data_IF_160483399767
#
_entry.id   IF_160483399767
#
_cell.length_a   1.000
_cell.length_b   1.000
_cell.length_c   1.000
_cell.angle_alpha   90.00
_cell.angle_beta   90.00
_cell.angle_gamma   90.00
#
_symmetry.space_group_name_H-M   'P 1'
#
loop_
_entity.id
_entity.type
_entity.pdbx_description
1 polymer ?
#
# COMPACT_ATOMS: atom_id res chain seq x y z
N UNK A 1 6.36 -6.58 71.97
CA UNK A 1 5.84 -6.49 70.78
C UNK A 1 6.42 -5.21 70.21
N UNK A 2 7.40 -5.90 68.66
CA UNK A 2 7.11 -6.83 67.25
C UNK A 2 6.91 -4.84 66.62
N UNK A 3 8.54 -4.44 65.87
CA UNK A 3 9.28 -4.95 65.46
C UNK A 3 8.91 -5.51 64.14
N UNK A 4 7.54 -5.30 63.43
CA UNK A 4 7.23 -5.35 62.18
C UNK A 4 6.57 -4.70 61.22
N UNK A 5 7.04 -2.87 61.97
CA UNK A 5 6.38 -2.26 61.26
C UNK A 5 7.46 -1.23 60.06
N UNK A 6 8.68 -1.78 59.98
CA UNK A 6 10.01 -0.73 59.39
C UNK A 6 9.96 -1.71 57.79
N UNK A 7 9.80 -3.03 57.77
CA UNK A 7 10.04 -3.66 56.46
C UNK A 7 9.07 -3.64 55.73
N UNK A 8 7.71 -3.21 55.43
CA UNK A 8 6.50 -3.01 54.51
C UNK A 8 7.14 -2.29 53.65
N UNK A 9 7.58 -1.28 53.83
CA UNK A 9 8.21 0.00 52.96
C UNK A 9 9.02 0.31 52.35
N UNK A 10 9.80 -1.08 52.34
CA UNK A 10 11.30 -0.80 51.56
C UNK A 10 10.50 -1.79 50.23
N UNK A 11 9.71 -2.87 49.99
CA UNK A 11 9.23 -3.57 49.30
C UNK A 11 8.28 -2.97 48.39
N UNK A 12 7.41 -1.54 49.15
CA UNK A 12 6.87 -0.65 47.97
C UNK A 12 7.45 0.17 47.34
N UNK A 13 8.77 0.13 47.88
CA UNK A 13 10.13 1.61 46.88
C UNK A 13 10.83 0.20 45.95
N UNK A 14 10.57 -0.96 45.90
CA UNK A 14 11.37 -1.32 44.61
C UNK A 14 10.37 -1.97 43.83
N UNK A 15 9.27 -1.69 43.31
CA UNK A 15 8.23 -2.00 42.37
C UNK A 15 8.15 -0.75 41.29
N UNK A 16 9.10 0.42 41.59
CA UNK A 16 8.73 1.80 40.80
C UNK A 16 9.76 1.40 39.71
N UNK A 17 10.98 0.34 40.02
CA UNK A 17 11.90 0.30 38.98
C UNK A 17 11.60 -0.87 38.03
N UNK A 18 10.61 -1.02 37.57
CA UNK A 18 10.70 -1.73 36.12
C UNK A 18 11.36 -0.07 34.70
N UNK A 19 12.27 -0.75 34.45
CA UNK A 19 12.72 0.56 33.49
C UNK A 19 11.36 0.48 32.59
N UNK A 20 10.83 1.38 32.37
CA UNK A 20 9.98 1.73 31.04
C UNK A 20 11.67 1.58 30.03
N UNK A 21 11.55 0.02 29.24
CA UNK A 21 12.14 -0.22 28.10
C UNK A 21 11.09 0.52 27.03
N UNK A 22 11.29 1.92 26.92
CA UNK A 22 11.08 2.61 25.60
C UNK A 22 10.26 1.12 24.64
N UNK A 23 9.12 1.68 24.78
CA UNK A 23 8.82 1.15 22.87
C UNK A 23 9.90 2.44 22.15
N UNK A 24 10.61 1.25 22.18
CA UNK A 24 11.75 1.66 20.73
C UNK A 24 10.67 1.37 19.91
N UNK A 25 10.19 2.51 18.98
CA UNK A 25 9.61 2.65 18.16
C UNK A 25 9.81 1.85 16.88
N UNK A 26 9.36 0.67 17.47
CA UNK A 26 9.78 -0.17 15.75
C UNK A 26 8.87 0.36 14.58
N UNK A 27 9.13 1.53 13.90
CA UNK A 27 9.20 1.89 13.31
C UNK A 27 9.74 0.57 12.16
N UNK A 28 9.26 -0.36 12.05
CA UNK A 28 9.38 -1.45 11.20
C UNK A 28 9.15 -0.71 9.55
N UNK A 29 10.32 -0.48 9.39
CA UNK A 29 10.60 0.66 8.54
C UNK A 29 9.63 0.17 6.68
N UNK A 30 8.19 0.40 7.18
CA UNK A 30 6.82 0.69 5.98
C UNK A 30 7.77 0.31 4.31
N UNK A 31 8.27 1.33 3.80
CA UNK A 31 9.18 1.64 2.77
C UNK A 31 9.93 0.06 2.30
N UNK A 32 10.47 -0.09 3.40
CA UNK A 32 11.77 -1.28 3.08
C UNK A 32 10.50 -2.73 2.67
N UNK A 33 9.66 -3.00 2.80
CA UNK A 33 8.78 -4.34 2.74
C UNK A 33 7.95 -3.89 1.16
N UNK A 34 7.72 -2.47 1.19
CA UNK A 34 6.97 -2.83 -0.36
C UNK A 34 7.62 -2.51 -1.31
N UNK A 35 8.62 -1.83 -1.13
CA UNK A 35 10.09 -1.39 -2.13
C UNK A 35 10.82 -2.42 -1.55
N UNK A 36 10.99 -3.95 -2.22
CA UNK A 36 12.33 -4.81 -1.82
C UNK A 36 13.08 -4.32 -2.54
N UNK A 37 14.07 -4.31 -1.71
CA UNK A 37 15.42 -3.58 -2.75
C UNK A 37 16.09 -5.18 -2.57
N UNK A 38 16.28 -6.00 -1.73
CA UNK A 38 16.58 -7.69 -1.56
C UNK A 38 16.83 -8.60 -3.50
N UNK A 39 17.14 -8.22 -4.06
CA UNK A 39 17.14 -8.98 -5.26
C UNK A 39 17.41 -11.15 -4.77
N UNK A 40 17.53 -11.57 -3.79
CA UNK A 40 17.50 -12.72 -3.25
C UNK A 40 15.83 -13.24 -3.11
N UNK A 41 15.00 -12.72 -3.02
CA UNK A 41 13.80 -13.20 -3.05
C UNK A 41 13.14 -12.71 -3.97
N UNK A 42 13.56 -12.14 -5.52
CA UNK A 42 13.02 -11.67 -6.60
C UNK A 42 12.34 -13.24 -7.28
N UNK A 43 11.03 -13.46 -7.53
CA UNK A 43 10.61 -14.64 -8.24
C UNK A 43 9.50 -13.72 -9.44
N UNK A 44 9.50 -13.52 -10.78
CA UNK A 44 9.00 -12.68 -11.39
C UNK A 44 7.18 -13.52 -11.14
N UNK A 45 6.08 -12.46 -11.13
CA UNK A 45 4.96 -12.89 -11.73
C UNK A 45 4.76 -12.80 -13.31
N UNK A 46 5.40 -11.69 -13.65
CA UNK A 46 5.27 -11.45 -14.86
C UNK A 46 5.70 -10.32 -15.77
N UNK A 47 5.47 -9.65 -16.76
CA UNK A 47 6.82 -8.50 -17.65
C UNK A 47 5.75 -7.88 -18.14
N UNK A 48 6.42 -6.05 -18.03
CA UNK A 48 5.81 -5.29 -18.55
C UNK A 48 6.78 -5.37 -20.07
N UNK A 49 6.13 -5.84 -21.02
CA UNK A 49 6.92 -5.05 -22.27
C UNK A 49 6.81 -3.82 -22.56
N UNK A 50 7.72 -3.18 -22.91
CA UNK A 50 8.02 -1.90 -23.59
C UNK A 50 8.31 -1.82 -25.20
N UNK A 51 7.51 -1.19 -25.85
CA UNK A 51 7.20 -0.73 -27.15
C UNK A 51 7.29 0.33 -27.60
N UNK A 52 8.01 0.53 -28.41
CA UNK A 52 8.34 2.41 -28.95
C UNK A 52 7.42 2.43 -30.57
N UNK A 53 6.78 3.49 -30.20
CA UNK A 53 5.88 3.39 -31.55
C UNK A 53 6.92 4.77 -32.85
N UNK A 54 7.14 4.01 -33.94
CA UNK A 54 7.75 4.22 -35.12
C UNK A 54 7.33 3.82 -36.41
N UNK A 55 7.09 4.91 -36.95
CA UNK A 55 6.34 4.95 -38.60
C UNK A 55 4.98 4.37 -38.41
N UNK A 56 4.15 4.66 -37.40
CA UNK A 56 3.23 4.34 -37.24
C UNK A 56 3.04 2.93 -36.72
N UNK A 57 4.08 2.31 -36.35
CA UNK A 57 4.20 0.94 -35.88
C UNK A 57 4.61 0.50 -34.50
N UNK A 58 4.40 -0.60 -33.69
CA UNK A 58 4.72 -0.61 -32.62
C UNK A 58 6.07 -1.58 -32.08
N UNK A 59 7.18 -1.32 -32.08
CA UNK A 59 8.31 -2.23 -32.39
C UNK A 59 8.46 -2.39 -31.45
N UNK A 60 9.13 -3.59 -30.28
CA UNK A 60 9.31 -4.16 -28.97
C UNK A 60 10.56 -3.76 -28.28
N UNK A 61 10.87 -2.88 -27.89
CA UNK A 61 12.31 -2.63 -27.01
C UNK A 61 13.02 -3.27 -26.29
N UNK A 62 11.99 -4.12 -25.21
CA UNK A 62 12.27 -5.00 -24.71
C UNK A 62 11.40 -5.37 -23.20
N UNK A 63 11.85 -5.83 -22.41
CA UNK A 63 10.67 -6.67 -21.42
C UNK A 63 11.54 -6.12 -19.76
N UNK A 64 10.62 -5.92 -18.92
CA UNK A 64 10.97 -5.53 -17.45
C UNK A 64 10.21 -6.57 -16.40
N UNK A 65 10.78 -7.53 -15.83
CA UNK A 65 10.47 -8.50 -14.99
C UNK A 65 9.82 -7.93 -13.61
N UNK A 66 8.86 -7.89 -13.27
CA UNK A 66 7.90 -7.96 -11.63
C UNK A 66 7.95 -8.69 -10.98
N UNK A 67 7.36 -8.54 -9.54
CA UNK A 67 6.49 -9.16 -8.60
C UNK A 67 5.50 -8.51 -8.58
N UNK A 68 5.07 -9.28 -6.68
CA UNK A 68 4.17 -8.48 -5.65
C UNK A 68 4.58 -7.16 -5.34
N UNK A 69 5.91 -7.07 -5.09
CA UNK A 69 6.65 -5.71 -4.51
C UNK A 69 6.70 -4.96 -5.50
N UNK A 70 6.55 -3.45 -5.12
CA UNK A 70 7.07 -2.34 -6.22
C UNK A 70 8.68 -2.25 -6.34
N UNK A 71 9.21 -2.65 -7.15
CA UNK A 71 10.66 -2.43 -7.83
C UNK A 71 10.57 -1.57 -8.88
N UNK A 72 11.99 -0.79 -9.33
CA UNK A 72 12.56 -0.10 -10.22
C UNK A 72 13.43 -1.17 -11.38
N UNK A 73 12.63 -1.22 -12.61
CA UNK A 73 12.96 -1.64 -13.33
C UNK A 73 13.79 -0.77 -14.38
N UNK A 74 14.98 -0.96 -15.43
CA UNK A 74 15.34 0.11 -16.25
C UNK A 74 15.76 -0.95 -17.57
N UNK A 75 15.48 -0.04 -18.57
CA UNK A 75 15.52 -0.58 -20.03
C UNK A 75 16.62 0.48 -21.06
N UNK A 76 17.35 0.45 -21.42
CA UNK A 76 18.15 0.85 -22.32
C UNK A 76 17.52 1.48 -23.67
N UNK A 77 16.52 2.76 -23.61
CA UNK A 77 16.19 3.04 -25.00
C UNK A 77 17.17 4.30 -26.16
N UNK A 78 18.48 4.05 -25.63
CA UNK A 78 18.72 5.00 -27.04
C UNK A 78 18.69 4.40 -28.23
N UNK A 79 18.56 3.27 -28.26
CA UNK A 79 19.24 2.37 -29.64
C UNK A 79 17.72 2.52 -30.45
N UNK A 80 16.62 3.31 -29.88
CA UNK A 80 15.51 3.25 -30.20
C UNK A 80 15.37 4.66 -30.03
N UNK A 81 15.76 5.76 -29.52
CA UNK A 81 15.65 7.17 -29.38
C UNK A 81 16.33 8.05 -30.08
N UNK A 82 15.95 9.04 -30.84
CA UNK A 82 17.04 10.09 -31.11
C UNK A 82 16.83 11.44 -30.23
N UNK A 83 17.91 12.48 -30.32
CA UNK A 83 17.98 13.03 -29.22
C UNK A 83 16.84 14.86 -29.95
N UNK A 84 16.54 15.14 -29.32
CA UNK A 84 15.18 16.74 -29.26
C UNK A 84 13.96 15.97 -29.90
N UNK A 85 13.88 14.44 -29.83
CA UNK A 85 12.51 13.93 -30.56
C UNK A 85 11.63 13.27 -29.52
N UNK A 86 10.35 13.57 -30.07
CA UNK A 86 9.19 13.21 -29.70
C UNK A 86 9.15 11.93 -29.79
N UNK A 87 8.91 11.26 -28.61
CA UNK A 87 8.54 9.65 -28.58
C UNK A 87 6.98 9.00 -27.74
N UNK A 88 6.68 8.01 -28.50
CA UNK A 88 5.32 7.40 -27.46
C UNK A 88 6.13 5.91 -26.82
N UNK A 89 5.32 5.51 -25.80
CA UNK A 89 6.33 4.38 -25.26
C UNK A 89 4.56 3.48 -24.93
N UNK A 90 4.96 2.35 -25.49
CA UNK A 90 3.51 1.60 -24.84
C UNK A 90 3.83 0.36 -23.94
N UNK A 91 3.18 0.26 -22.91
CA UNK A 91 3.37 -0.67 -21.82
C UNK A 91 2.16 -1.63 -21.82
N UNK A 92 2.38 -2.89 -22.18
CA UNK A 92 1.50 -4.00 -21.82
C UNK A 92 2.30 -4.75 -21.13
N UNK A 93 1.12 -5.18 -20.17
CA UNK A 93 1.45 -6.64 -19.28
C UNK A 93 1.37 -7.97 -19.55
N UNK A 94 1.96 -8.41 -19.47
CA UNK A 94 2.14 -9.96 -19.56
C UNK A 94 2.44 -11.24 -18.90
N UNK A 95 1.42 -12.07 -18.40
CA UNK A 95 1.54 -12.94 -17.35
C UNK A 95 1.32 -12.31 -16.33
N UNK A 96 1.10 -13.45 -14.82
CA UNK A 96 0.68 -12.46 -13.91
C UNK A 96 -1.07 -12.42 -13.36
N UNK A 97 -1.14 -11.47 -12.29
CA UNK A 97 -2.72 -11.00 -12.18
C UNK A 97 -2.54 -9.46 -12.57
N UNK A 98 -3.08 -8.50 -11.64
CA UNK A 98 -3.22 -7.14 -11.73
C UNK A 98 -1.42 -6.73 -11.57
N UNK A 99 -1.70 -5.74 -12.49
CA UNK A 99 -0.13 -4.85 -12.79
C UNK A 99 -0.25 -3.64 -12.08
N UNK A 100 0.46 -2.57 -11.45
CA UNK A 100 0.48 -1.38 -11.26
C UNK A 100 1.67 -0.70 -11.36
N UNK A 101 1.62 0.75 -12.15
CA UNK A 101 3.19 1.24 -12.44
C UNK A 101 2.25 2.56 -11.33
N UNK A 102 4.07 2.67 -10.31
CA UNK A 102 4.36 3.30 -9.38
C UNK A 102 4.79 4.92 -10.17
N UNK A 103 6.13 4.85 -11.18
CA UNK A 103 6.67 6.06 -11.43
C UNK A 103 7.08 5.43 -12.99
N UNK A 104 7.42 6.44 -13.88
CA UNK A 104 8.04 5.89 -15.44
C UNK A 104 8.29 7.33 -15.73
N UNK A 105 9.99 7.30 -15.41
CA UNK A 105 10.90 7.92 -15.86
C UNK A 105 11.70 8.14 -16.99
N UNK A 106 12.06 8.79 -17.82
CA UNK A 106 12.87 8.79 -19.12
C UNK A 106 13.55 9.49 -18.78
N UNK A 107 15.29 9.20 -19.05
CA UNK A 107 16.46 10.34 -19.22
C UNK A 107 16.25 11.55 -18.10
N UNK A 108 15.33 10.77 -16.92
CA UNK A 108 15.28 11.52 -15.75
C UNK A 108 13.96 12.83 -15.59
N UNK A 109 13.07 12.95 -17.35
CA UNK A 109 11.87 13.34 -16.82
C UNK A 109 10.23 11.85 -17.10
N UNK A 110 9.47 12.92 -16.69
CA UNK A 110 7.96 12.02 -16.63
C UNK A 110 7.41 12.17 -17.93
N UNK A 111 6.48 11.62 -18.08
CA UNK A 111 5.83 11.72 -19.08
C UNK A 111 5.32 13.41 -19.54
N UNK A 112 4.54 13.55 -21.12
CA UNK A 112 4.09 14.63 -21.01
C UNK A 112 2.32 14.26 -21.30
N UNK A 113 2.46 12.99 -20.80
CA UNK A 113 0.94 12.59 -21.30
C UNK A 113 0.90 11.04 -21.33
N UNK A 114 -0.26 10.51 -20.63
CA UNK A 114 -0.89 9.38 -20.78
C UNK A 114 -1.80 8.89 -20.88
N UNK A 115 -2.12 8.28 -22.28
CA UNK A 115 -2.85 7.44 -23.15
C UNK A 115 -3.98 9.02 -23.74
N UNK A 116 -2.75 10.00 -23.73
CA UNK A 116 -3.64 10.91 -24.49
C UNK A 116 -3.38 12.45 -23.79
N UNK A 117 -3.80 13.08 -23.99
CA UNK A 117 -4.09 14.64 -23.36
C UNK A 117 -5.44 14.65 -22.35
N UNK A 118 -6.68 13.99 -22.75
CA UNK A 118 -7.50 13.74 -21.71
C UNK A 118 -7.66 12.77 -21.00
N UNK A 119 -6.14 12.01 -21.35
CA UNK A 119 -5.72 11.13 -20.39
C UNK A 119 -5.51 10.59 -18.69
N UNK A 120 -4.97 10.05 -18.44
CA UNK A 120 -4.24 9.89 -16.70
C UNK A 120 -3.41 11.22 -16.34
N UNK A 121 -3.82 11.66 -15.59
CA UNK A 121 -3.41 12.48 -14.49
C UNK A 121 -1.67 12.47 -14.72
N UNK A 122 -0.73 12.92 -15.54
CA UNK A 122 0.80 12.91 -15.49
C UNK A 122 1.60 13.12 -13.94
N UNK A 123 0.80 13.34 -12.97
CA UNK A 123 1.36 13.21 -11.24
C UNK A 123 1.14 12.11 -11.08
N UNK A 124 0.78 11.34 -11.45
CA UNK A 124 0.51 9.92 -10.99
C UNK A 124 1.71 8.97 -11.21
N UNK A 125 2.80 9.25 -12.36
CA UNK A 125 3.89 8.60 -12.76
C UNK A 125 5.15 9.00 -12.82
N UNK A 126 4.94 10.80 -12.02
CA UNK A 126 5.86 11.45 -11.96
C UNK A 126 7.24 10.98 -10.82
N UNK A 127 7.05 10.32 -9.92
CA UNK A 127 7.81 10.11 -8.76
C UNK A 127 7.22 8.84 -8.25
N UNK A 128 8.09 8.30 -7.56
CA UNK A 128 8.08 6.81 -6.52
C UNK A 128 7.45 7.44 -5.46
N UNK A 129 6.19 7.52 -5.32
CA UNK A 129 5.54 7.92 -3.64
C UNK A 129 4.29 7.31 -3.64
N UNK A 130 3.87 5.89 -3.64
CA UNK A 130 2.71 4.97 -4.03
C UNK A 130 1.62 5.29 -4.56
N UNK A 131 1.94 6.02 -5.73
CA UNK A 131 0.24 6.78 -5.81
C UNK A 131 0.34 5.81 -7.05
N UNK A 132 -0.07 4.48 -7.34
CA UNK A 132 0.00 3.56 -8.34
C UNK A 132 -1.58 4.09 -8.91
N UNK A 133 -1.30 3.62 -10.67
CA UNK A 133 -2.10 3.48 -12.16
C UNK A 133 -1.97 2.20 -11.95
N UNK A 134 -3.32 1.43 -12.66
CA UNK A 134 -3.63 0.45 -13.37
C UNK A 134 -2.48 0.12 -14.72
N UNK A 135 -2.64 -1.22 -14.73
CA UNK A 135 -2.04 -1.38 -16.27
C UNK A 135 -3.16 -2.51 -16.57
N UNK A 136 -4.25 -1.84 -17.37
CA UNK A 136 -4.95 -2.68 -17.83
C UNK A 136 -4.95 -3.82 -19.28
N UNK A 137 -5.45 -4.02 -19.66
CA UNK A 137 -5.17 -5.60 -20.89
C UNK A 137 -4.69 -4.78 -22.12
N UNK A 138 -5.17 -3.58 -22.46
CA UNK A 138 -4.64 -2.48 -23.86
C UNK A 138 -3.44 -1.92 -23.39
N UNK A 139 -3.19 -2.13 -22.18
CA UNK A 139 -1.85 -1.07 -21.93
C UNK A 139 -1.68 0.19 -21.31
N UNK A 140 -0.63 0.49 -21.21
CA UNK A 140 -0.74 2.34 -21.17
C UNK A 140 0.20 2.96 -21.98
N UNK A 141 -0.47 3.84 -22.57
CA UNK A 141 0.63 5.04 -24.07
C UNK A 141 0.96 5.86 -23.18
N UNK A 142 2.08 5.87 -22.95
CA UNK A 142 2.56 7.17 -22.45
C UNK A 142 3.51 8.27 -23.67
N UNK A 143 3.80 9.51 -23.57
CA UNK A 143 4.30 10.39 -24.67
C UNK A 143 5.19 11.10 -24.11
N UNK A 144 6.05 11.65 -24.93
CA UNK A 144 7.52 12.78 -24.06
C UNK A 144 7.70 13.17 -25.59
N UNK A 145 7.44 14.58 -25.33
CA UNK A 145 7.45 16.22 -26.51
C UNK A 145 8.81 15.88 -26.90
N UNK A 146 9.88 15.82 -26.00
CA UNK A 146 11.19 16.14 -25.96
C UNK A 146 11.96 15.16 -25.16
N UNK A 147 13.02 14.26 -25.63
CA UNK A 147 13.66 13.58 -24.99
C UNK A 147 15.30 13.72 -25.47
N UNK A 148 16.04 14.17 -24.39
CA UNK A 148 17.11 14.84 -24.64
C UNK A 148 18.24 13.83 -23.04
N UNK A 149 19.42 13.73 -23.69
CA UNK A 149 20.51 13.19 -22.66
C UNK A 149 20.52 11.67 -22.72
N UNK A 150 20.46 11.04 -21.79
CA UNK A 150 19.96 9.41 -21.20
C UNK A 150 18.68 9.26 -21.84
N UNK A 151 18.63 7.81 -22.68
CA UNK A 151 17.56 7.36 -22.84
C UNK A 151 16.99 6.02 -22.21
N UNK A 152 17.50 6.56 -20.81
CA UNK A 152 17.42 4.88 -20.06
C UNK A 152 15.42 5.28 -19.55
N UNK A 153 15.00 4.57 -19.71
CA UNK A 153 13.88 4.50 -19.35
C UNK A 153 13.54 3.48 -17.70
N UNK A 154 13.21 4.46 -16.46
CA UNK A 154 13.35 3.93 -15.05
C UNK A 154 11.64 3.95 -15.01
N UNK A 155 11.27 2.52 -14.49
CA UNK A 155 10.20 2.34 -14.31
C UNK A 155 9.89 1.42 -12.98
N UNK A 156 9.13 2.15 -12.14
CA UNK A 156 8.81 1.56 -10.92
C UNK A 156 7.05 0.98 -11.07
N UNK A 157 7.25 -0.18 -10.68
CA UNK A 157 6.14 -1.17 -11.00
C UNK A 157 5.90 -2.33 -10.32
N UNK A 158 4.63 -3.10 -10.02
CA UNK A 158 4.56 -4.08 -9.53
C UNK A 158 3.65 -5.04 -10.13
N UNK A 159 3.58 -6.31 -10.08
CA UNK A 159 2.40 -7.33 -10.95
C UNK A 159 2.55 -8.49 -10.04
N UNK A 160 0.88 -8.45 -9.73
CA UNK A 160 0.44 -9.05 -8.18
C UNK A 160 0.67 -10.51 -9.33
N UNK A 161 0.48 -12.04 -8.04
CA UNK A 161 0.44 -13.29 -8.59
C UNK A 161 -1.09 -13.25 -8.99
N UNK A 162 -1.33 -14.47 -10.17
CA UNK A 162 -2.32 -14.55 -10.78
C UNK A 162 -3.35 -14.84 -9.83
N UNK A 163 -3.06 -15.57 -8.54
CA UNK A 163 -4.28 -15.91 -7.51
C UNK A 163 -3.67 -15.00 -6.22
N UNK A 164 -4.17 -14.04 -6.37
CA UNK A 164 -4.21 -13.56 -4.25
C UNK A 164 -5.11 -14.21 -3.55
N UNK A 165 -4.46 -14.23 -2.37
CA UNK A 165 -4.97 -14.49 -0.79
C UNK A 165 -6.35 -13.94 -1.15
N UNK A 166 -7.37 -14.52 -0.99
CA UNK A 166 -8.54 -14.44 -0.25
C UNK A 166 -9.02 -14.25 0.93
N UNK A 167 -7.93 -14.98 2.29
CA UNK A 167 -8.23 -14.69 3.85
C UNK A 167 -8.55 -12.88 4.07
N UNK A 168 -9.72 -13.04 4.59
CA UNK A 168 -9.70 -11.36 4.88
C UNK A 168 -8.99 -11.47 6.13
N UNK A 169 -8.56 -10.18 6.78
CA UNK A 169 -8.28 -9.89 8.34
C UNK A 169 -9.43 -9.86 8.94
N UNK A 170 -9.03 -10.16 10.05
CA UNK A 170 -10.32 -10.59 11.06
C UNK A 170 -9.36 -10.09 12.41
N UNK A 171 -10.15 -9.53 13.04
CA UNK A 171 -9.74 -8.26 14.33
C UNK A 171 -10.75 -9.10 15.63
N UNK A 172 -10.55 -9.18 16.45
CA UNK A 172 -8.53 -9.00 17.14
C UNK A 172 -7.69 -10.41 16.46
N UNK A 173 -6.53 -9.87 15.86
CA UNK A 173 -5.65 -10.65 15.11
C UNK A 173 -4.95 -12.03 15.26
N UNK A 174 -5.23 -12.40 16.87
CA UNK A 174 -5.66 -13.34 17.18
C UNK A 174 -6.65 -14.40 16.71
N UNK A 175 -7.57 -13.96 16.23
CA UNK A 175 -8.42 -14.44 15.23
C UNK A 175 -8.05 -14.78 13.99
N UNK A 176 -7.14 -14.16 13.32
CA UNK A 176 -6.34 -14.97 11.92
C UNK A 176 -6.52 -15.88 11.46
N UNK A 177 -6.60 -16.18 10.16
CA UNK A 177 -6.57 -17.62 9.89
C UNK A 177 -7.15 -19.00 10.41
N UNK A 178 -8.02 -18.57 11.18
CA UNK A 178 -8.92 -19.29 11.95
C UNK A 178 -10.22 -18.91 12.18
N UNK A 179 -11.71 -19.88 11.59
CA UNK A 179 -12.44 -19.97 11.79
C UNK A 179 -13.14 -19.35 12.81
N UNK A 180 -14.28 -18.25 12.87
CA UNK A 180 -14.55 -17.67 14.07
C UNK A 180 -15.59 -18.43 15.13
N UNK A 181 -15.71 -18.67 15.75
CA UNK A 181 -16.04 -19.70 16.95
C UNK A 181 -16.20 -19.22 18.23
N UNK A 182 -17.12 -19.72 18.83
CA UNK A 182 -17.38 -19.66 20.65
C UNK A 182 -16.22 -19.26 20.98
N UNK A 183 -14.87 -19.67 20.77
CA UNK A 183 -13.48 -20.04 21.17
C UNK A 183 -13.04 -18.55 20.73
N UNK A 184 -13.65 -17.89 20.15
CA UNK A 184 -12.44 -17.11 19.14
C UNK A 184 -12.31 -15.79 20.02
N UNK A 185 -11.21 -14.98 19.94
CA UNK A 185 -11.90 -13.71 20.64
C UNK A 185 -12.69 -12.60 19.81
N UNK A 186 -12.88 -11.68 21.23
CA UNK A 186 -13.96 -10.79 20.68
C UNK A 186 -13.31 -9.22 21.46
N UNK A 187 -13.67 -8.02 21.00
CA UNK A 187 -13.14 -6.88 21.92
C UNK A 187 -14.63 -6.93 22.85
N UNK A 188 -14.40 -6.10 24.00
CA UNK A 188 -15.25 -5.95 25.34
C UNK A 188 -15.66 -4.62 24.95
N UNK A 189 -16.81 -4.03 24.70
CA UNK A 189 -16.95 -2.60 24.34
C UNK A 189 -18.01 -2.42 25.83
N UNK A 190 -18.32 -1.47 26.37
CA UNK A 190 -18.75 -1.15 27.80
C UNK A 190 -19.74 0.00 27.27
N UNK A 191 -20.89 -0.06 26.65
CA UNK A 191 -22.02 0.80 26.60
C UNK A 191 -21.72 2.16 27.94
N UNK A 192 -21.94 3.46 26.80
CA UNK A 192 -21.31 4.96 27.34
C UNK A 192 -20.30 4.79 27.70
N UNK A 193 -19.12 4.61 27.41
CA UNK A 193 -17.95 4.56 27.91
C UNK A 193 -17.80 5.66 26.47
N UNK A 194 -18.14 5.53 25.16
CA UNK A 194 -17.85 6.51 24.65
C UNK A 194 -18.82 7.15 23.78
N UNK A 195 -19.11 8.03 24.05
CA UNK A 195 -20.28 8.63 23.22
C UNK A 195 -20.72 9.99 22.67
N UNK A 196 -20.93 9.63 21.32
CA UNK A 196 -21.47 10.09 20.30
C UNK A 196 -21.75 9.66 19.11
N UNK A 197 -22.28 9.87 17.73
CA UNK A 197 -22.96 9.78 16.78
C UNK A 197 -22.12 9.86 15.53
N UNK A 198 -22.05 9.15 14.39
CA UNK A 198 -21.38 9.26 13.42
C UNK A 198 -22.45 9.64 12.31
N UNK A 199 -21.91 10.61 11.44
CA UNK A 199 -22.05 10.76 9.83
C UNK A 199 -22.04 9.41 9.14
N UNK A 200 -23.04 8.70 8.34
CA UNK A 200 -22.32 8.16 7.77
C UNK A 200 -22.37 8.44 5.86
N UNK A 201 -21.30 8.97 5.72
CA UNK A 201 -20.83 9.81 4.82
C UNK A 201 -19.85 9.22 4.23
N UNK A 202 -19.19 8.35 4.86
CA UNK A 202 -17.83 7.61 4.62
C UNK A 202 -16.24 8.11 5.35
N UNK A 203 -16.97 9.30 5.66
CA UNK A 203 -15.58 10.70 6.08
C UNK A 203 -15.60 10.17 7.79
N UNK A 204 -14.38 10.20 8.19
CA UNK A 204 -14.83 9.29 9.89
C UNK A 204 -14.01 10.68 10.57
N UNK A 205 -14.62 11.89 10.31
CA UNK A 205 -14.36 13.08 10.89
C UNK A 205 -14.37 13.26 12.43
N UNK A 206 -15.39 12.62 12.93
CA UNK A 206 -15.62 12.82 14.51
C UNK A 206 -14.38 12.39 14.92
N UNK A 207 -13.80 11.27 14.46
CA UNK A 207 -13.02 10.41 15.17
C UNK A 207 -11.29 11.29 15.15
N UNK A 208 -11.03 11.69 14.58
CA UNK A 208 -9.85 12.30 13.72
C UNK A 208 -9.07 12.89 15.41
N UNK A 209 -9.32 13.03 16.21
CA UNK A 209 -8.61 13.63 17.46
C UNK A 209 -8.78 12.29 18.78
N UNK A 210 -9.61 11.05 18.25
CA UNK A 210 -9.87 10.29 19.42
C UNK A 210 -8.77 9.33 19.04
N UNK A 211 -8.50 8.84 20.52
CA UNK A 211 -7.91 7.57 20.71
C UNK A 211 -8.44 6.29 20.37
N UNK A 212 -8.12 5.26 18.92
CA UNK A 212 -8.45 4.29 18.71
C UNK A 212 -9.05 2.97 19.96
N UNK A 213 -10.09 2.33 19.80
CA UNK A 213 -10.82 1.67 20.68
C UNK A 213 -9.85 -0.29 20.31
N UNK A 214 -9.27 0.06 18.91
CA UNK A 214 -7.80 -1.05 18.39
C UNK A 214 -7.25 -0.18 17.76
N UNK A 215 -6.25 -0.58 17.70
CA UNK A 215 -5.10 -0.12 16.38
C UNK A 215 -4.42 -1.79 16.21
N UNK A 216 -3.84 -2.11 15.33
CA UNK A 216 -3.53 -3.85 14.87
C UNK A 216 -2.86 -3.69 13.55
N UNK A 217 -1.24 -4.04 13.80
CA UNK A 217 -0.85 -4.06 12.45
C UNK A 217 -1.09 -4.84 11.25
N UNK A 218 -1.44 -4.59 10.34
CA UNK A 218 -1.61 -5.40 9.20
C UNK A 218 -0.54 -5.88 7.86
N UNK A 219 -0.64 -6.69 7.14
CA UNK A 219 0.68 -7.34 6.51
C UNK A 219 -0.39 -7.81 5.06
N UNK A 220 -0.92 -7.11 4.23
CA UNK A 220 -1.51 -7.79 2.94
C UNK A 220 -0.41 -8.65 2.64
N UNK A 221 -1.33 -9.79 1.86
CA UNK A 221 -0.72 -10.67 1.00
C UNK A 221 -0.54 -10.59 -0.17
N UNK A 222 -1.44 -9.37 -1.22
CA UNK A 222 -1.51 -8.76 -2.49
C UNK A 222 -0.42 -8.31 -2.74
N UNK A 223 0.47 -7.29 -1.80
CA UNK A 223 1.38 -6.52 -1.99
C UNK A 223 1.42 -5.14 -1.92
N UNK A 224 -0.04 -4.67 -1.14
CA UNK A 224 -0.59 -3.22 -0.60
C UNK A 224 0.26 -3.37 0.78
N UNK A 225 0.30 -1.75 0.09
CA UNK A 225 1.31 -1.06 2.07
C UNK A 225 0.84 -1.77 3.26
N UNK A 226 1.51 -2.37 3.93
CA UNK A 226 1.34 -2.90 5.16
C UNK A 226 1.31 -1.20 6.03
N UNK A 227 0.39 -1.69 7.32
CA UNK A 227 -0.05 -0.28 8.03
C UNK A 227 -1.01 -0.95 9.16
N UNK A 228 -1.77 0.33 9.48
CA UNK A 228 -2.25 -0.10 10.74
C UNK A 228 -3.31 -0.34 10.33
N UNK A 229 -4.56 -1.10 10.98
CA UNK A 229 -6.46 -0.48 10.72
C UNK A 229 -6.33 -0.50 12.39
N UNK A 230 -6.87 0.76 12.15
CA UNK A 230 -7.91 1.84 13.31
C UNK A 230 -9.20 1.12 13.60
N UNK A 231 -9.32 1.49 14.38
CA UNK A 231 -11.60 1.07 14.76
C UNK A 231 -11.49 2.24 16.05
N UNK A 232 -12.92 2.44 15.59
CA UNK A 232 -13.66 3.44 16.92
C UNK A 232 -14.60 3.06 17.09
N UNK A 233 -15.50 2.84 18.36
CA UNK A 233 -16.75 2.13 18.73
C UNK A 233 -17.23 3.83 19.64
N UNK A 234 -18.55 3.83 19.35
CA UNK A 234 -19.38 4.74 20.17
C UNK A 234 -20.67 4.16 20.21
N UNK A 235 -21.83 4.96 21.22
CA UNK A 235 -22.84 4.70 21.45
C UNK A 235 -23.26 5.87 21.75
N UNK A 236 -24.77 5.96 20.88
CA UNK A 236 -26.01 6.67 21.74
C UNK A 236 -27.19 5.83 22.12
N UNK A 237 -28.07 6.36 22.69
CA UNK A 237 -29.34 6.14 22.93
C UNK A 237 -29.74 4.97 22.40
N UNK A 238 -29.49 5.33 20.92
CA UNK A 238 -30.21 4.47 19.75
C UNK A 238 -29.34 3.72 19.06
N UNK A 239 -28.09 3.60 18.56
CA UNK A 239 -27.74 2.95 18.13
C UNK A 239 -25.82 2.83 18.45
N UNK A 240 -25.01 1.98 17.95
CA UNK A 240 -23.87 1.57 18.75
C UNK A 240 -23.52 2.33 16.89
N UNK A 241 -22.08 2.86 17.02
CA UNK A 241 -21.50 3.04 15.92
C UNK A 241 -20.06 2.78 16.09
N UNK A 242 -19.52 2.36 14.68
CA UNK A 242 -18.17 1.30 14.13
C UNK A 242 -17.70 2.11 13.06
N UNK A 243 -16.55 2.93 12.95
CA UNK A 243 -15.54 3.93 12.28
C UNK A 243 -14.46 2.54 12.44
N UNK A 244 -13.89 2.19 11.16
CA UNK A 244 -12.91 1.40 10.70
C UNK A 244 -12.01 2.32 9.38
N UNK A 245 -10.41 2.29 9.82
CA UNK A 245 -9.97 3.17 8.80
C UNK A 245 -8.60 1.64 8.78
N UNK A 246 -8.68 1.40 7.24
CA UNK A 246 -7.54 0.69 6.50
C UNK A 246 -6.57 1.03 6.10
N UNK A 247 -5.77 1.96 6.23
CA UNK A 247 -4.21 2.45 5.79
C UNK A 247 -3.29 1.60 5.20
N UNK A 248 -3.40 0.22 5.35
CA UNK A 248 -3.08 -0.68 4.59
C UNK A 248 -3.31 -0.72 3.03
N UNK A 249 -4.52 -0.08 3.00
CA UNK A 249 -5.63 -0.87 1.75
C UNK A 249 -5.58 0.80 0.72
N UNK A 250 -4.78 2.14 1.00
CA UNK A 250 -4.79 3.44 0.73
C UNK A 250 -4.12 3.28 -1.13
N UNK A 251 -4.60 2.43 -2.05
CA UNK A 251 -4.30 2.44 -2.97
C UNK A 251 -5.01 2.47 -3.88
N UNK A 252 -4.71 3.44 -5.27
CA UNK A 252 -5.75 3.70 -6.60
C UNK A 252 -5.59 2.36 -7.55
N UNK A 253 -6.29 1.18 -7.27
CA UNK A 253 -6.62 -0.16 -7.56
C UNK A 253 -7.69 -0.35 -8.13
N UNK A 254 -8.59 1.01 -8.67
CA UNK A 254 -9.62 0.72 -9.58
C UNK A 254 -10.91 0.93 -9.10
N UNK A 255 -11.81 -0.23 -9.44
CA UNK A 255 -13.31 -0.53 -8.83
C UNK A 255 -12.86 -1.93 -7.87
N UNK A 256 -11.46 -2.55 -7.56
CA UNK A 256 -11.61 -3.53 -6.99
C UNK A 256 -11.48 -3.14 -5.25
N UNK A 257 -12.19 -2.15 -4.74
CA UNK A 257 -11.92 -1.52 -2.93
C UNK A 257 -12.31 -2.34 -2.10
N UNK A 258 -11.20 -3.49 -2.26
CA UNK A 258 -11.45 -4.71 -1.12
C UNK A 258 -12.03 -4.74 0.40
N UNK A 259 -12.09 -3.55 0.50
CA UNK A 259 -12.48 -2.53 1.69
C UNK A 259 -13.68 -2.63 1.83
N UNK A 260 -14.74 -2.95 1.16
CA UNK A 260 -15.91 -3.10 0.60
C UNK A 260 -16.47 -3.93 1.74
N UNK A 261 -17.31 -3.16 2.71
CA UNK A 261 -17.92 -3.58 4.34
C UNK A 261 -19.29 -4.08 3.49
N UNK A 262 -19.99 -5.17 4.38
CA UNK A 262 -20.80 -5.86 3.74
C UNK A 262 -22.02 -5.35 4.82
N UNK A 263 -22.83 -4.52 4.22
CA UNK A 263 -24.00 -3.59 4.84
C UNK A 263 -25.07 -5.12 4.99
#
# INVERSE_FOLDING_TARGET
MKRWTAWMLIVLLFISLVPMRAAAENTVNIQNEIYSKDPKNFTPNGVLEISIEKDGEWKKAGELEYDRFLRSGNLDLNPWISDNSSVKIRIVKNGGGAAHIDSLILGGSSPDFVNGEDGLPVDKLSADDFDVIPVDTDGIVVSFNSVSGNKILNVTARIEETVISKIPFRFPSANNYKDINVNSFFYSYKINSERYSLTIDGIPDEVKNKKPFFMEYCVPGSGHPQGYTYGWVSNDDSYLYISLDFTPDNTFDGNLDYAKGLY
#
